data_IF_173751898748
#
_entry.id   IF_173751898748
#
_cell.length_a   1.000
_cell.length_b   1.000
_cell.length_c   1.000
_cell.angle_alpha   90.00
_cell.angle_beta   90.00
_cell.angle_gamma   90.00
#
_symmetry.space_group_name_H-M   'P 1'
#
loop_
_entity.id
_entity.type
_entity.pdbx_description
1 polymer ?
#
# COMPACT_ATOMS: atom_id res chain seq x y z
N UNK A 1 5.69 17.96 -9.47
CA UNK A 1 3.93 17.83 -9.61
C UNK A 1 3.81 16.24 -9.14
N UNK A 2 3.06 15.73 -8.13
CA UNK A 2 2.38 14.89 -7.56
C UNK A 2 2.08 14.12 -9.11
N UNK A 3 2.31 13.08 -9.14
CA UNK A 3 2.30 12.09 -10.09
C UNK A 3 0.28 11.94 -9.71
N UNK A 4 -0.13 11.97 -10.85
CA UNK A 4 -1.37 11.41 -10.96
C UNK A 4 -2.13 10.09 -10.14
N UNK A 5 -2.97 9.80 -9.68
CA UNK A 5 -3.46 8.30 -8.70
C UNK A 5 -3.40 6.99 -10.37
N UNK A 6 -3.65 7.60 -11.08
CA UNK A 6 -3.67 6.99 -12.28
C UNK A 6 -2.37 6.59 -12.73
N UNK A 7 -1.43 7.57 -12.83
CA UNK A 7 0.02 7.21 -13.45
C UNK A 7 0.53 6.13 -12.15
N UNK A 8 0.43 6.53 -11.49
CA UNK A 8 1.44 5.58 -10.39
C UNK A 8 0.47 4.35 -9.86
N UNK A 9 -0.72 4.21 -10.31
CA UNK A 9 -1.29 2.94 -10.36
C UNK A 9 -0.58 1.59 -11.15
N UNK A 10 -0.21 2.52 -12.50
CA UNK A 10 0.51 1.83 -13.39
C UNK A 10 2.04 1.42 -12.89
N UNK A 11 2.28 1.54 -11.86
CA UNK A 11 3.54 1.89 -11.22
C UNK A 11 3.71 0.51 -10.28
N UNK A 12 2.46 -0.01 -9.94
CA UNK A 12 2.10 -0.22 -8.22
C UNK A 12 1.59 -1.87 -8.47
N UNK A 13 2.41 -2.84 -8.64
CA UNK A 13 1.21 -3.91 -8.39
C UNK A 13 0.49 -4.24 -7.19
N UNK A 14 -0.30 -4.72 -7.33
CA UNK A 14 -1.03 -5.78 -8.46
C UNK A 14 -2.11 -4.51 -9.63
N UNK A 15 -1.78 -3.00 -9.58
CA UNK A 15 -2.58 -2.25 -10.41
C UNK A 15 -1.90 -2.56 -11.86
N UNK A 16 -0.47 -2.48 -11.79
CA UNK A 16 0.23 -2.70 -13.02
C UNK A 16 -0.21 -3.63 -14.03
N UNK A 17 -0.84 -4.59 -13.82
CA UNK A 17 -0.87 -6.02 -14.61
C UNK A 17 -2.18 -5.59 -14.87
N UNK A 18 -3.16 -4.83 -14.41
CA UNK A 18 -4.57 -4.66 -15.19
C UNK A 18 -4.43 -3.84 -16.31
N UNK A 19 -5.80 -3.79 -16.93
CA UNK A 19 -4.93 -2.58 -18.46
C UNK A 19 -5.96 -1.53 -17.76
N UNK A 20 -5.59 -0.78 -18.66
CA UNK A 20 -5.68 1.17 -18.22
C UNK A 20 -7.03 1.54 -18.03
N UNK A 21 -7.92 0.86 -18.40
CA UNK A 21 -9.64 0.97 -18.16
C UNK A 21 -9.59 1.09 -16.87
N UNK A 22 -9.32 -0.44 -16.57
CA UNK A 22 -9.96 -0.94 -14.76
C UNK A 22 -8.71 -0.09 -13.71
N UNK A 23 -7.85 -0.08 -14.37
CA UNK A 23 -6.55 0.98 -13.44
C UNK A 23 -7.50 2.27 -13.19
N UNK A 24 -8.05 2.86 -14.19
CA UNK A 24 -8.74 4.27 -14.18
C UNK A 24 -10.27 4.03 -13.48
N UNK A 25 -10.60 3.14 -13.19
CA UNK A 25 -11.88 2.85 -11.99
C UNK A 25 -11.20 2.98 -11.05
N UNK A 26 -10.08 1.60 -10.69
CA UNK A 26 -9.48 2.17 -9.34
C UNK A 26 -9.02 3.18 -8.81
N UNK A 27 -8.20 4.32 -9.83
CA UNK A 27 -7.51 5.18 -9.19
C UNK A 27 -8.82 6.45 -8.74
N UNK A 28 -9.84 6.60 -9.81
CA UNK A 28 -11.08 7.53 -9.10
C UNK A 28 -11.70 6.87 -7.84
N UNK A 29 -11.21 5.72 -6.67
CA UNK A 29 -11.55 5.43 -5.34
C UNK A 29 -10.80 5.99 -4.82
N UNK A 30 -9.34 6.21 -4.69
CA UNK A 30 -8.12 6.53 -4.06
C UNK A 30 -8.25 7.97 -3.60
N UNK A 31 -8.35 8.50 -2.45
CA UNK A 31 -8.05 9.93 -1.81
C UNK A 31 -6.92 10.07 -1.60
N UNK A 32 -6.70 11.28 -1.79
CA UNK A 32 -5.38 11.56 -1.49
C UNK A 32 -5.17 12.84 -0.12
N UNK A 33 -3.85 11.74 0.60
CA UNK A 33 -3.67 12.85 2.11
C UNK A 33 -2.68 13.27 2.15
N UNK A 34 -2.91 14.36 3.25
CA UNK A 34 -1.67 14.61 3.45
C UNK A 34 -1.53 14.12 5.23
N UNK A 35 0.17 13.59 4.50
CA UNK A 35 0.77 13.07 6.06
C UNK A 35 1.81 14.20 6.62
N UNK A 36 1.55 14.83 7.96
CA UNK A 36 2.93 15.58 8.25
C UNK A 36 3.51 14.67 8.72
N UNK A 37 5.04 15.05 8.82
CA UNK A 37 5.81 14.34 9.84
C UNK A 37 6.07 14.30 10.74
N UNK A 38 5.96 13.24 11.54
CA UNK A 38 6.33 12.66 12.66
C UNK A 38 4.97 12.07 12.96
N UNK A 39 3.83 11.85 11.82
CA UNK A 39 2.69 11.54 12.17
C UNK A 39 2.74 9.87 11.73
N UNK A 40 2.20 9.12 12.81
CA UNK A 40 2.18 7.71 12.49
C UNK A 40 0.81 7.65 11.27
N UNK A 41 1.14 6.40 10.69
CA UNK A 41 0.18 6.30 9.43
C UNK A 41 -0.45 5.14 10.01
N UNK A 42 0.33 3.75 10.20
CA UNK A 42 -0.34 2.72 10.91
C UNK A 42 0.51 2.37 12.43
N UNK A 43 -0.64 1.79 13.03
CA UNK A 43 -0.12 1.42 13.72
C UNK A 43 0.49 -0.33 14.15
N UNK A 44 1.20 -0.77 14.96
CA UNK A 44 1.02 -2.04 14.43
C UNK A 44 0.06 -2.90 15.36
N UNK A 45 -0.45 -4.04 15.29
CA UNK A 45 -1.67 -4.41 16.03
C UNK A 45 -2.91 -4.04 15.62
N UNK A 46 -3.31 -3.06 15.05
CA UNK A 46 -4.54 -2.27 14.41
C UNK A 46 -4.81 -3.33 12.94
N UNK A 47 -6.19 -3.06 13.07
CA UNK A 47 -6.97 -3.69 12.03
C UNK A 47 -6.40 -2.76 10.42
N UNK A 48 -5.99 -3.45 9.55
CA UNK A 48 -5.73 -3.30 8.57
C UNK A 48 -7.11 -3.11 7.04
N UNK A 49 -7.55 -1.75 7.21
CA UNK A 49 -8.81 -1.34 6.33
C UNK A 49 -8.61 -0.30 5.55
N UNK A 50 -7.22 0.24 5.33
CA UNK A 50 -6.78 1.30 4.12
C UNK A 50 -5.40 0.27 3.40
N UNK A 51 -5.38 0.91 2.02
CA UNK A 51 -4.47 0.56 1.51
C UNK A 51 -3.52 2.23 1.43
N UNK A 52 -2.24 2.14 1.45
CA UNK A 52 -1.74 3.16 1.07
C UNK A 52 -0.58 3.16 0.18
N UNK A 53 0.02 4.06 -0.55
CA UNK A 53 0.47 3.96 -1.98
C UNK A 53 1.38 5.95 -1.55
N UNK A 54 2.26 6.01 -1.28
CA UNK A 54 3.35 6.98 -0.81
C UNK A 54 3.32 7.76 -2.72
N UNK A 55 3.03 8.75 -2.06
CA UNK A 55 2.91 10.32 -3.74
C UNK A 55 4.48 10.54 -3.36
N UNK A 56 4.65 11.28 -2.46
CA UNK A 56 5.94 12.08 -1.85
C UNK A 56 5.97 11.48 -0.37
N UNK A 57 7.42 11.98 0.10
CA UNK A 57 8.12 11.96 0.93
C UNK A 57 8.81 10.31 1.63
N UNK A 58 8.64 10.48 2.46
CA UNK A 58 9.33 8.69 3.35
C UNK A 58 8.34 8.35 4.42
N UNK A 59 9.01 7.48 4.69
CA UNK A 59 8.11 6.89 5.77
C UNK A 59 9.21 5.57 6.07
N UNK A 60 9.28 5.61 7.97
CA UNK A 60 9.79 4.56 8.73
C UNK A 60 9.00 3.20 8.97
N UNK A 61 9.24 1.86 8.67
CA UNK A 61 8.81 1.03 8.94
C UNK A 61 9.68 0.72 9.99
N UNK A 62 8.90 0.25 11.68
CA UNK A 62 9.16 0.19 12.83
C UNK A 62 8.20 -1.16 13.86
N UNK A 63 8.86 -1.60 14.55
CA UNK A 63 8.31 -2.45 15.61
C UNK A 63 8.77 -2.37 17.34
N UNK A 64 7.47 -2.04 17.43
CA UNK A 64 7.50 -1.23 18.64
C UNK A 64 8.43 -0.64 19.06
N UNK A 65 9.70 0.00 20.23
CA UNK A 65 10.46 1.49 19.40
C UNK A 65 11.86 0.79 19.20
N UNK A 66 12.29 0.23 18.40
CA UNK A 66 12.99 -0.39 17.74
C UNK A 66 13.23 0.37 16.53
N UNK A 67 14.79 0.67 16.25
CA UNK A 67 15.51 1.48 15.17
C UNK A 67 14.43 0.71 13.92
N UNK A 68 14.79 1.67 13.18
CA UNK A 68 13.82 1.55 11.75
C UNK A 68 14.18 0.58 11.05
N UNK A 69 13.19 -0.82 11.04
CA UNK A 69 13.63 -1.95 10.16
C UNK A 69 13.50 -1.60 8.35
N UNK A 70 13.12 -0.99 7.91
CA UNK A 70 13.10 -0.66 6.64
C UNK A 70 12.46 0.85 6.35
N UNK A 71 12.80 1.52 5.15
CA UNK A 71 12.13 2.79 4.45
C UNK A 71 11.17 2.37 3.64
N UNK A 72 10.08 3.34 3.58
CA UNK A 72 9.10 3.10 2.48
C UNK A 72 8.89 4.82 1.71
N UNK A 73 9.34 5.04 0.42
CA UNK A 73 9.67 5.77 -0.35
C UNK A 73 8.34 6.17 -1.74
N UNK A 74 8.39 7.31 -2.18
CA UNK A 74 7.77 7.69 -3.62
C UNK A 74 7.90 6.28 -3.94
N UNK A 75 6.04 5.99 -4.37
CA UNK A 75 6.05 4.63 -5.44
C UNK A 75 5.76 3.73 -4.74
N UNK A 76 5.83 3.27 -3.84
CA UNK A 76 5.90 2.13 -3.18
C UNK A 76 4.39 1.91 -2.15
N UNK A 77 3.84 1.08 -2.11
CA UNK A 77 2.70 0.69 -1.17
C UNK A 77 2.89 0.72 0.43
N UNK A 78 1.93 0.52 1.05
CA UNK A 78 2.09 0.62 2.40
C UNK A 78 1.22 -0.82 3.11
N UNK A 79 1.78 -1.20 3.45
CA UNK A 79 0.92 -2.64 4.09
C UNK A 79 -0.25 -3.33 3.25
N UNK A 80 0.78 -3.60 2.22
CA UNK A 80 -0.66 -4.56 0.86
C UNK A 80 -1.20 -5.49 1.13
N UNK A 81 0.13 -6.22 1.65
CA UNK A 81 0.14 -8.08 2.30
C UNK A 81 -0.67 -8.23 3.67
N UNK A 82 -0.89 -7.22 4.43
CA UNK A 82 -1.81 -6.80 5.66
C UNK A 82 -3.47 -6.10 5.36
N UNK A 83 -2.78 -5.92 4.16
CA UNK A 83 -4.97 -5.17 3.83
C UNK A 83 -4.93 -6.23 2.78
N UNK A 84 -4.63 -6.75 1.98
CA UNK A 84 -5.69 -7.94 1.40
C UNK A 84 -5.70 -9.28 1.96
N UNK A 85 -4.90 -9.38 3.05
CA UNK A 85 -5.02 -10.62 3.29
C UNK A 85 -5.85 -10.60 4.63
N UNK A 86 -6.26 -8.78 4.64
CA UNK A 86 -7.77 -9.17 6.13
C UNK A 86 -6.82 -8.94 7.52
N UNK A 87 -5.47 -9.07 7.69
CA UNK A 87 -4.93 -9.20 9.34
C UNK A 87 -4.57 -7.94 9.69
N UNK A 88 -3.95 -7.88 10.81
CA UNK A 88 -3.45 -6.49 11.63
C UNK A 88 -2.18 -6.38 11.41
N UNK A 89 -1.91 -5.05 11.35
CA UNK A 89 -0.74 -4.36 11.02
C UNK A 89 0.57 -5.22 11.50
N UNK A 90 1.58 -5.29 11.14
CA UNK A 90 2.47 -5.94 11.68
C UNK A 90 3.54 -5.43 12.08
N UNK A 91 3.44 -3.72 12.26
CA UNK A 91 4.55 -3.15 12.26
C UNK A 91 4.20 -1.22 12.40
N UNK A 92 4.65 -0.58 12.98
CA UNK A 92 4.24 0.98 12.98
C UNK A 92 5.09 1.66 11.82
N UNK A 93 4.07 2.38 10.83
CA UNK A 93 4.53 3.24 10.06
C UNK A 93 4.30 4.92 9.98
N UNK A 94 5.65 5.47 10.43
CA UNK A 94 5.69 6.78 10.56
C UNK A 94 6.43 7.81 9.60
N UNK A 95 5.91 8.94 9.32
CA UNK A 95 6.30 10.06 8.53
C UNK A 95 7.54 10.07 8.91
N UNK A 96 8.73 10.49 8.09
CA UNK A 96 9.89 10.92 8.17
C UNK A 96 9.86 12.15 8.18
N UNK A 97 8.91 12.44 7.00
CA UNK A 97 9.08 14.25 6.35
C UNK A 97 7.35 14.13 6.32
N UNK A 98 7.21 15.40 5.83
CA UNK A 98 5.88 15.29 5.25
C UNK A 98 5.83 15.20 3.74
N UNK A 99 4.54 14.50 3.78
CA UNK A 99 4.31 13.11 2.89
C UNK A 99 3.19 13.49 2.09
N UNK A 100 2.75 12.52 1.48
CA UNK A 100 1.46 12.85 0.60
C UNK A 100 1.16 11.30 0.19
N UNK A 101 0.33 10.49 0.45
CA UNK A 101 -0.33 9.38 0.26
C UNK A 101 -1.35 9.26 -0.73
N UNK A 102 -1.76 8.20 -1.47
CA UNK A 102 -3.19 7.70 -1.82
C UNK A 102 -3.79 6.89 -1.03
N UNK A 103 -4.91 6.80 -0.57
CA UNK A 103 -5.41 6.18 0.52
C UNK A 103 -6.64 5.25 -0.25
N UNK A 104 -6.75 4.17 -0.02
CA UNK A 104 -8.27 3.40 -0.49
C UNK A 104 -8.75 2.23 0.44
N UNK A 105 -9.83 3.16 0.93
CA UNK A 105 -10.67 2.01 1.63
C UNK A 105 -10.98 0.57 1.88
N UNK A 106 -10.91 -0.15 2.63
CA UNK A 106 -11.27 -1.51 2.57
C UNK A 106 -13.02 -1.84 1.63
N UNK A 107 -13.46 -1.01 2.02
CA UNK A 107 -14.88 -0.95 1.61
C UNK A 107 -14.99 -0.42 -0.29
N UNK A 108 -14.23 0.27 -0.75
CA UNK A 108 -13.79 0.65 -1.76
C UNK A 108 -13.43 -0.38 -2.54
N UNK A 109 -12.12 -1.12 -2.34
CA UNK A 109 -11.56 -2.24 -2.92
C UNK A 109 -12.69 -3.08 -3.06
N UNK A 110 -13.79 -3.35 -2.00
CA UNK A 110 -14.61 -4.90 -2.27
C UNK A 110 -15.04 -4.23 -3.28
N UNK A 111 -15.74 -2.90 -3.14
CA UNK A 111 -16.85 -2.59 -4.25
C UNK A 111 -16.21 -2.75 -5.42
N UNK A 112 -14.83 -2.77 -5.84
CA UNK A 112 -14.01 -2.39 -6.72
C UNK A 112 -14.11 -3.90 -7.42
N UNK A 113 -13.81 -5.28 -6.55
CA UNK A 113 -13.27 -6.13 -6.63
C UNK A 113 -14.72 -7.29 -7.40
N UNK A 114 -15.81 -6.43 -6.63
CA UNK A 114 -17.09 -6.95 -6.90
C UNK A 114 -17.73 -7.06 -8.12
N UNK A 115 -17.16 -5.69 -8.80
CA UNK A 115 -17.27 -5.19 -10.33
C UNK A 115 -15.88 -5.62 -11.18
N UNK A 116 -14.89 -5.76 -10.59
CA UNK A 116 -13.95 -6.11 -11.74
C UNK A 116 -13.31 -7.36 -11.74
N UNK A 117 -13.70 -8.59 -12.49
CA UNK A 117 -13.00 -9.76 -12.57
C UNK A 117 -11.70 -10.25 -11.99
N UNK A 118 -11.09 -9.48 -13.26
CA UNK A 118 -9.35 -9.75 -13.03
C UNK A 118 -8.78 -9.09 -11.72
N UNK A 119 -9.22 -8.30 -10.92
CA UNK A 119 -8.63 -7.54 -9.60
C UNK A 119 -8.23 -8.54 -8.42
N UNK A 120 -9.32 -9.90 -7.91
CA UNK A 120 -8.24 -10.55 -7.36
C UNK A 120 -7.44 -11.51 -7.82
N UNK A 121 -7.84 -12.23 -9.21
CA UNK A 121 -6.26 -13.04 -9.29
C UNK A 121 -5.21 -11.86 -9.54
N UNK A 122 -5.10 -10.44 -9.97
CA UNK A 122 -3.91 -9.55 -9.62
C UNK A 122 -3.21 -9.57 -8.51
N UNK A 123 -4.28 -9.53 -7.58
CA UNK A 123 -4.03 -9.38 -5.91
C UNK A 123 -3.28 -10.86 -5.51
N UNK A 124 -3.85 -12.23 -6.12
CA UNK A 124 -3.26 -13.21 -5.57
C UNK A 124 -1.94 -13.67 -6.33
N UNK A 125 -1.69 -12.88 -7.20
CA UNK A 125 -0.54 -13.22 -7.95
C UNK A 125 0.89 -12.40 -7.21
N UNK A 126 -0.16 -11.27 -7.13
CA UNK A 126 0.93 -9.91 -6.22
C UNK A 126 1.79 -10.80 -5.11
N UNK A 127 0.84 -11.18 -4.20
CA UNK A 127 0.64 -11.73 -3.03
C UNK A 127 1.90 -12.92 -2.99
N UNK A 128 1.71 -13.63 -4.00
CA UNK A 128 2.13 -15.40 -3.85
C UNK A 128 3.80 -14.66 -3.92
N UNK A 129 3.79 -13.60 -4.33
CA UNK A 129 5.57 -13.31 -5.40
C UNK A 129 5.81 -12.67 -4.02
N UNK A 130 5.27 -11.58 -3.21
CA UNK A 130 5.84 -11.07 -2.07
C UNK A 130 6.32 -12.38 -1.15
N UNK A 131 5.29 -13.12 -1.04
CA UNK A 131 5.78 -14.12 0.31
C UNK A 131 6.96 -15.08 -0.19
N UNK A 132 6.93 -15.36 -1.67
CA UNK A 132 8.08 -16.08 -1.79
C UNK A 132 9.34 -15.28 -1.84
N UNK A 133 9.38 -14.26 -2.21
CA UNK A 133 10.40 -12.92 -1.79
C UNK A 133 11.21 -12.99 -0.71
N UNK A 134 9.57 -12.93 0.76
CA UNK A 134 9.77 -13.21 1.76
C UNK A 134 10.74 -14.18 2.38
N UNK A 135 10.24 -15.89 1.73
CA UNK A 135 10.90 -16.63 2.42
C UNK A 135 12.38 -16.72 1.30
N UNK A 136 13.32 -16.08 0.47
CA UNK A 136 14.04 -15.88 0.34
C UNK A 136 14.88 -15.20 0.66
N UNK A 137 14.43 -14.26 1.80
CA UNK A 137 15.41 -13.33 2.77
C UNK A 137 15.10 -11.97 2.99
N UNK A 138 14.16 -11.89 1.68
CA UNK A 138 14.23 -10.30 1.03
C UNK A 138 13.10 -9.34 1.81
N UNK A 139 13.93 -8.24 2.23
CA UNK A 139 12.82 -7.37 3.04
C UNK A 139 12.15 -6.67 2.13
N UNK A 140 10.82 -6.73 2.05
CA UNK A 140 9.71 -5.83 1.91
C UNK A 140 8.81 -5.20 2.34
N UNK A 141 8.46 -3.93 1.76
CA UNK A 141 7.67 -2.90 2.46
C UNK A 141 6.13 -3.47 2.78
N UNK A 142 5.69 -4.58 2.01
CA UNK A 142 4.74 -5.21 2.23
C UNK A 142 4.24 -5.93 3.20
N UNK A 143 5.63 -6.28 3.83
CA UNK A 143 5.23 -6.64 5.48
C UNK A 143 4.58 -5.84 6.49
N UNK A 144 4.27 -4.97 6.16
CA UNK A 144 3.34 -3.90 6.94
C UNK A 144 2.23 -4.08 6.33
#
# INVERSE_FOLDING_TARGET
>A
MPEQPFDLLAQVEPFSRLDAGTRAAIAERFELIHIPRGEMLVRQGEFSDRLYIVVTGRFAVMRGDAKPLAVIAAGQPVGEIAFFAGGPRTANVRAERDSVVLALSRSEFEGLAARLPDLWPSVTSTLAKRLADTTAGRCSSGFV
#
